data_IF_095917652134
#
_entry.id   IF_095917652134
#
_cell.length_a   1.000
_cell.length_b   1.000
_cell.length_c   1.000
_cell.angle_alpha   90.00
_cell.angle_beta   90.00
_cell.angle_gamma   90.00
#
_symmetry.space_group_name_H-M   'P 1'
#
loop_
_entity.id
_entity.type
_entity.pdbx_description
1 polymer ?
#
# COMPACT_ATOMS: atom_id res chain seq x y z
N UNK A 1 1.02 -8.10 -26.18
CA UNK A 1 0.85 -8.92 -25.12
C UNK A 1 1.10 -8.20 -24.28
N UNK A 2 -0.59 -8.44 -23.12
CA UNK A 2 -0.30 -7.50 -21.87
C UNK A 2 0.23 -8.70 -21.18
N UNK A 3 0.82 -7.87 -19.87
CA UNK A 3 1.78 -9.03 -18.81
C UNK A 3 0.07 -9.34 -18.03
N UNK A 4 -0.02 -10.44 -17.78
CA UNK A 4 -0.55 -10.97 -16.94
C UNK A 4 -0.12 -11.09 -15.18
N UNK A 5 0.49 -9.64 -14.83
CA UNK A 5 1.09 -8.91 -14.01
C UNK A 5 0.27 -8.02 -13.46
N UNK A 6 -0.66 -7.44 -14.25
CA UNK A 6 -0.96 -6.10 -14.00
C UNK A 6 -2.34 -6.21 -13.49
N UNK A 7 -3.13 -7.55 -13.88
CA UNK A 7 -4.52 -8.04 -13.85
C UNK A 7 -4.05 -8.67 -12.02
N UNK A 8 -2.88 -8.99 -12.23
CA UNK A 8 -2.76 -10.08 -10.46
C UNK A 8 -2.95 -8.69 -9.50
N UNK A 9 -2.52 -7.07 -9.62
CA UNK A 9 -1.64 -6.29 -9.45
C UNK A 9 -2.87 -4.96 -8.62
N UNK A 10 -3.92 -5.04 -9.98
CA UNK A 10 -5.32 -4.47 -9.77
C UNK A 10 -6.50 -5.52 -8.51
N UNK A 11 -6.34 -6.40 -9.10
CA UNK A 11 -7.04 -7.36 -8.07
C UNK A 11 -6.90 -7.27 -6.50
N UNK A 12 -5.03 -7.40 -6.02
CA UNK A 12 -4.91 -7.34 -5.03
C UNK A 12 -5.35 -5.86 -4.48
N UNK A 13 -5.35 -4.86 -5.45
CA UNK A 13 -5.84 -3.79 -4.70
C UNK A 13 -6.71 -3.39 -4.03
N UNK A 14 -7.95 -4.17 -5.03
CA UNK A 14 -9.43 -3.91 -4.68
C UNK A 14 -9.70 -4.54 -3.67
N UNK A 15 -9.20 -6.15 -3.39
CA UNK A 15 -9.44 -6.91 -1.97
C UNK A 15 -8.62 -6.35 -0.78
N UNK A 16 -7.57 -5.51 -0.99
CA UNK A 16 -7.44 -4.93 0.08
C UNK A 16 -8.25 -3.72 0.24
N UNK A 17 -8.75 -2.58 -0.10
CA UNK A 17 -9.67 -1.80 -0.60
C UNK A 17 -10.98 -2.62 0.29
N UNK A 18 -11.32 -3.56 -0.14
CA UNK A 18 -12.97 -4.18 0.45
C UNK A 18 -12.42 -4.42 1.97
N UNK A 19 -11.39 -5.36 2.31
CA UNK A 19 -10.66 -5.62 3.40
C UNK A 19 -10.89 -4.24 4.25
N UNK A 20 -10.24 -3.32 4.19
CA UNK A 20 -10.32 -2.33 5.22
C UNK A 20 -11.43 -1.27 5.37
N UNK A 21 -12.79 -1.67 4.36
CA UNK A 21 -13.80 -0.25 4.49
C UNK A 21 -14.39 -0.30 5.58
N UNK A 22 -14.35 -1.57 6.49
CA UNK A 22 -14.67 -1.46 8.06
C UNK A 22 -14.12 -0.58 8.92
N UNK A 23 -12.77 -0.94 8.98
CA UNK A 23 -11.68 -0.29 9.63
C UNK A 23 -11.91 1.48 9.25
N UNK A 24 -12.14 1.84 7.87
CA UNK A 24 -11.82 3.30 7.63
C UNK A 24 -13.52 4.22 8.26
N UNK A 25 -14.04 2.92 7.97
CA UNK A 25 -15.58 3.64 8.70
C UNK A 25 -15.36 3.85 10.36
N UNK A 26 -15.10 2.86 10.95
CA UNK A 26 -14.61 2.56 12.40
C UNK A 26 -13.40 3.88 12.86
N UNK A 27 -12.69 3.93 12.13
CA UNK A 27 -11.22 5.09 11.93
C UNK A 27 -11.84 6.64 12.44
N UNK A 28 -13.06 6.59 11.26
CA UNK A 28 -13.69 7.72 10.65
C UNK A 28 -14.93 8.19 11.76
N UNK A 29 -15.30 7.19 12.32
CA UNK A 29 -15.89 7.25 13.62
C UNK A 29 -15.74 7.86 15.17
N UNK A 30 -14.00 7.32 15.04
CA UNK A 30 -13.70 7.46 16.49
C UNK A 30 -12.69 8.83 16.88
N UNK A 31 -12.58 9.07 14.96
CA UNK A 31 -11.53 10.40 15.35
C UNK A 31 -12.67 11.46 14.28
N UNK A 32 -13.99 11.00 14.12
CA UNK A 32 -14.52 12.20 14.09
C UNK A 32 -13.98 13.20 12.80
N UNK A 33 -13.23 12.26 11.69
CA UNK A 33 -12.84 12.57 10.94
C UNK A 33 -12.51 12.22 9.39
N UNK A 34 -12.45 12.96 8.54
CA UNK A 34 -12.86 12.22 7.13
C UNK A 34 -10.98 11.45 6.53
N UNK A 35 -11.59 9.67 6.75
CA UNK A 35 -10.45 8.74 6.71
C UNK A 35 -10.63 7.89 5.23
N UNK A 36 -9.27 7.92 4.73
CA UNK A 36 -9.48 7.29 3.38
C UNK A 36 -8.07 6.11 3.74
N UNK A 37 -9.03 4.97 2.50
CA UNK A 37 -7.54 4.02 2.43
C UNK A 37 -6.96 3.72 1.57
N UNK A 38 -5.83 4.14 1.70
CA UNK A 38 -4.66 4.53 0.21
C UNK A 38 -4.35 3.08 0.33
N UNK A 39 -4.57 2.17 -0.99
CA UNK A 39 -3.72 0.37 -0.85
C UNK A 39 -2.32 0.95 -1.31
N UNK A 40 -1.41 0.83 -0.57
CA UNK A 40 0.14 0.51 -1.37
C UNK A 40 0.20 -0.69 -2.22
N UNK A 41 0.43 -1.18 -3.37
CA UNK A 41 0.81 -2.55 -3.34
C UNK A 41 1.94 -2.21 -4.53
N UNK A 42 3.31 -3.15 -3.69
CA UNK A 42 4.44 -2.86 -4.28
C UNK A 42 4.99 -4.56 -4.72
N UNK A 43 5.10 -4.88 -6.16
CA UNK A 43 5.52 -5.56 -6.45
C UNK A 43 6.90 -6.54 -5.97
N UNK A 44 7.04 -7.87 -6.14
CA UNK A 44 8.76 -8.16 -5.63
C UNK A 44 10.10 -7.12 -6.13
N UNK A 45 9.38 -6.95 -7.63
CA UNK A 45 10.85 -6.20 -8.04
C UNK A 45 10.60 -4.50 -7.92
N UNK A 46 10.20 -4.19 -7.21
CA UNK A 46 10.22 -2.27 -6.86
C UNK A 46 8.72 -2.20 -7.73
N UNK A 47 8.02 -2.86 -8.36
CA UNK A 47 7.01 -2.37 -9.35
C UNK A 47 5.70 -1.47 -8.95
N UNK A 48 5.36 -1.46 -8.90
CA UNK A 48 4.55 -0.03 -8.50
C UNK A 48 2.86 -0.35 -9.36
N UNK A 49 1.77 -0.73 -8.49
CA UNK A 49 0.50 -0.84 -9.51
C UNK A 49 0.39 0.46 -10.47
N UNK A 50 -0.12 0.45 -11.24
CA UNK A 50 -0.44 1.42 -12.30
C UNK A 50 -1.82 2.12 -11.63
N UNK A 51 -1.40 3.60 -11.44
CA UNK A 51 -2.89 4.40 -10.97
C UNK A 51 -2.77 4.59 -9.14
N UNK A 52 -1.42 3.95 -8.72
CA UNK A 52 -1.36 4.23 -7.27
C UNK A 52 -0.73 5.90 -6.91
N UNK A 53 -0.11 6.86 -7.86
CA UNK A 53 0.11 8.20 -8.19
C UNK A 53 -1.43 9.00 -8.16
N UNK A 54 -2.36 8.44 -8.52
CA UNK A 54 -3.80 8.92 -8.01
C UNK A 54 -4.26 9.20 -6.73
N UNK A 55 -3.90 7.96 -5.77
CA UNK A 55 -3.73 7.81 -4.16
C UNK A 55 -2.84 8.68 -3.36
N UNK A 56 -1.61 8.77 -4.28
CA UNK A 56 -0.60 9.93 -3.59
C UNK A 56 -1.14 11.05 -3.05
N UNK A 57 -1.93 11.67 -4.30
CA UNK A 57 -1.83 12.83 -4.66
C UNK A 57 -3.23 13.46 -3.76
N UNK A 58 -3.99 12.18 -2.92
CA UNK A 58 -5.01 12.90 -1.84
C UNK A 58 -4.32 12.74 -0.48
N UNK A 59 -2.85 12.50 -0.50
CA UNK A 59 -1.88 12.69 0.81
C UNK A 59 -1.79 14.56 0.83
N UNK A 60 -2.26 15.11 1.82
CA UNK A 60 -1.69 16.63 1.43
C UNK A 60 -0.11 16.43 1.85
N UNK A 61 0.48 17.14 1.46
CA UNK A 61 1.96 16.90 1.13
C UNK A 61 2.44 16.16 -0.18
N UNK A 62 4.10 16.71 -0.57
CA UNK A 62 4.46 16.09 -1.60
C UNK A 62 5.42 14.59 -1.41
N UNK A 63 4.46 13.69 -1.28
CA UNK A 63 4.77 12.31 -0.93
C UNK A 63 5.17 11.49 -2.34
N UNK A 64 6.21 12.01 -2.18
CA UNK A 64 7.34 10.90 -3.57
C UNK A 64 7.23 9.30 -3.85
N UNK A 65 6.80 8.67 -4.88
CA UNK A 65 6.61 7.43 -4.84
C UNK A 65 8.10 6.19 -4.18
N UNK A 66 8.99 7.27 -4.68
CA UNK A 66 10.50 6.69 -4.22
C UNK A 66 10.64 6.89 -2.99
N UNK A 67 10.50 7.63 -2.56
CA UNK A 67 10.25 7.52 -0.54
C UNK A 67 9.36 6.22 0.13
N UNK A 68 8.26 6.54 -0.82
CA UNK A 68 7.50 5.09 0.04
C UNK A 68 7.83 4.06 -0.45
N UNK A 69 8.90 3.43 -1.80
CA UNK A 69 9.27 2.57 -2.24
C UNK A 69 10.65 2.24 -1.11
N UNK A 70 11.32 3.42 -0.70
CA UNK A 70 12.38 2.88 0.49
C UNK A 70 11.61 2.67 1.45
N UNK A 71 10.61 3.03 2.05
CA UNK A 71 10.48 2.87 3.20
C UNK A 71 10.05 1.23 3.78
N UNK A 72 8.71 0.86 2.50
CA UNK A 72 7.95 -0.73 2.07
C UNK A 72 9.82 -1.56 2.20
N UNK A 73 10.53 -1.37 1.25
CA UNK A 73 11.99 -1.85 1.39
C UNK A 73 12.54 -2.22 2.84
N UNK A 74 12.73 -0.78 3.20
CA UNK A 74 13.49 -1.17 4.85
C UNK A 74 12.42 -1.85 5.76
N UNK A 75 11.37 -1.74 6.21
CA UNK A 75 9.91 -2.75 6.66
C UNK A 75 10.36 -4.28 6.48
N UNK A 76 10.19 -4.53 5.32
CA UNK A 76 10.62 -5.74 4.60
C UNK A 76 12.07 -6.32 5.01
N UNK A 77 12.80 -5.54 4.80
CA UNK A 77 14.28 -5.76 5.65
C UNK A 77 14.34 -6.28 6.90
N UNK A 78 13.96 -5.29 7.64
CA UNK A 78 13.93 -5.34 9.57
C UNK A 78 12.90 -6.89 10.41
N UNK A 79 11.51 -6.98 8.76
CA UNK A 79 10.77 -8.60 9.00
C UNK A 79 11.78 -9.66 9.25
N UNK A 80 12.42 -9.12 7.85
CA UNK A 80 13.48 -10.50 7.85
C UNK A 80 14.48 -10.66 8.41
N UNK A 81 15.03 -9.64 8.77
CA UNK A 81 15.90 -10.03 9.99
C UNK A 81 15.97 -10.07 11.30
N UNK A 82 14.38 -9.35 11.46
CA UNK A 82 13.60 -10.17 12.74
C UNK A 82 13.63 -11.50 12.67
N UNK A 83 13.08 -12.32 11.21
CA UNK A 83 12.74 -13.34 11.35
C UNK A 83 14.01 -14.55 11.85
N UNK A 84 15.12 -13.60 10.80
CA UNK A 84 16.07 -14.92 11.17
C UNK A 84 17.02 -14.91 12.68
N UNK A 85 16.41 -14.01 13.17
CA UNK A 85 17.45 -14.14 14.62
C UNK A 85 16.43 -14.90 15.55
N UNK A 86 15.17 -14.93 15.17
CA UNK A 86 14.24 -16.02 15.79
C UNK A 86 14.32 -17.04 15.37
N UNK A 87 15.46 -18.22 14.98
CA UNK A 87 15.11 -19.03 14.25
C UNK A 87 16.53 -19.35 14.40
#
# INVERSE_FOLDING_TARGET
MTVPIDINVSVKTYQKLSKYKDLEIEIGKIWNCKTKTIPVVIGALRMIAKGADTYLAQIPGYSKMAEIQKIVLMVTVHILHSFKTNS
#
